data_IF_413047215036
#
_entry.id   IF_413047215036
#
_cell.length_a   1.000
_cell.length_b   1.000
_cell.length_c   1.000
_cell.angle_alpha   90.00
_cell.angle_beta   90.00
_cell.angle_gamma   90.00
#
_symmetry.space_group_name_H-M   'P 1'
#
loop_
_entity.id
_entity.type
_entity.pdbx_description
1 polymer ?
#
# COMPACT_ATOMS: atom_id res chain seq x y z
N UNK A 1 -11.79 8.77 -22.13
CA UNK A 1 -10.56 9.21 -21.90
C UNK A 1 -9.90 9.18 -22.76
N UNK A 2 -8.73 10.09 -23.30
CA UNK A 2 -7.43 10.45 -23.84
C UNK A 2 -6.30 9.50 -23.40
N UNK A 3 -6.27 8.64 -23.68
CA UNK A 3 -4.72 7.45 -23.68
C UNK A 3 -3.65 8.72 -23.71
N UNK A 4 -3.14 8.59 -22.33
CA UNK A 4 -2.29 10.04 -22.60
C UNK A 4 -0.71 9.19 -22.06
N UNK A 5 -0.83 8.05 -22.09
CA UNK A 5 0.92 6.82 -22.12
C UNK A 5 1.31 7.07 -23.36
N UNK A 6 2.22 7.09 -23.07
CA UNK A 6 3.62 7.50 -24.92
C UNK A 6 3.46 5.53 -25.42
N UNK A 7 3.94 5.85 -26.62
CA UNK A 7 3.60 4.70 -27.17
C UNK A 7 5.18 3.75 -26.78
N UNK A 8 5.35 2.76 -26.79
CA UNK A 8 6.37 1.78 -26.62
C UNK A 8 6.54 1.21 -27.41
N UNK A 9 8.02 1.13 -27.89
CA UNK A 9 8.81 0.41 -29.37
C UNK A 9 9.72 -0.40 -28.92
N UNK A 10 9.66 -1.84 -28.78
CA UNK A 10 10.61 -2.95 -28.88
C UNK A 10 11.51 -2.77 -30.17
N UNK A 11 12.95 -2.81 -30.16
CA UNK A 11 13.28 -3.18 -31.49
C UNK A 11 12.43 -2.85 -32.85
N UNK A 12 12.35 -1.83 -32.51
CA UNK A 12 11.25 -0.95 -33.77
C UNK A 12 10.17 -1.39 -34.24
N UNK A 13 9.67 -2.30 -33.14
CA UNK A 13 7.66 -3.09 -32.94
C UNK A 13 7.14 -2.49 -32.80
N UNK A 14 6.04 -1.78 -32.49
CA UNK A 14 4.84 -1.43 -31.46
C UNK A 14 5.13 -2.45 -30.06
N UNK A 15 4.74 -2.77 -29.26
CA UNK A 15 4.68 -2.97 -27.87
C UNK A 15 3.12 -2.56 -27.39
N UNK A 16 2.12 -3.29 -27.22
CA UNK A 16 1.08 -2.86 -26.39
C UNK A 16 1.07 -3.83 -25.27
N UNK A 17 1.69 -3.35 -24.13
CA UNK A 17 2.12 -4.09 -23.17
C UNK A 17 2.78 -2.86 -21.85
N UNK A 18 2.56 -2.92 -20.73
CA UNK A 18 3.49 -2.33 -19.72
C UNK A 18 4.96 -2.40 -19.52
N UNK A 19 5.48 -1.55 -19.37
CA UNK A 19 7.04 -1.32 -19.38
C UNK A 19 7.40 -2.49 -18.57
N UNK A 20 6.85 -2.79 -17.16
CA UNK A 20 6.89 -3.59 -16.09
C UNK A 20 6.22 -5.36 -16.89
N UNK A 21 6.23 -5.44 -17.98
CA UNK A 21 6.51 -6.89 -18.71
C UNK A 21 8.05 -6.84 -19.26
N UNK A 22 8.99 -5.81 -19.01
CA UNK A 22 9.89 -5.78 -20.18
C UNK A 22 10.92 -6.00 -18.98
N UNK A 23 11.69 -6.86 -19.16
CA UNK A 23 13.16 -7.11 -18.53
C UNK A 23 14.68 -6.30 -18.16
N UNK A 24 14.60 -5.49 -17.45
CA UNK A 24 15.14 -4.38 -17.16
C UNK A 24 16.86 -4.81 -17.67
N UNK A 25 17.37 -6.10 -17.38
CA UNK A 25 18.13 -6.86 -17.98
C UNK A 25 18.08 -7.39 -19.03
N UNK A 26 17.73 -7.10 -20.09
CA UNK A 26 17.38 -7.01 -21.41
C UNK A 26 17.91 -6.15 -22.31
N UNK A 27 17.63 -5.13 -21.54
CA UNK A 27 17.88 -3.60 -22.48
C UNK A 27 19.16 -3.00 -22.49
N UNK A 28 19.76 -2.66 -23.65
CA UNK A 28 20.70 -2.21 -24.09
C UNK A 28 20.72 -0.95 -23.95
N UNK A 29 19.81 0.29 -24.49
CA UNK A 29 19.15 1.58 -24.56
C UNK A 29 17.77 1.83 -24.60
N UNK A 30 17.63 3.15 -23.91
CA UNK A 30 16.48 3.77 -23.99
C UNK A 30 16.35 4.76 -24.06
N UNK A 31 15.67 5.20 -25.16
CA UNK A 31 15.47 7.34 -25.85
C UNK A 31 13.76 7.01 -25.87
N UNK A 32 13.53 8.41 -25.62
CA UNK A 32 12.44 9.05 -25.48
C UNK A 32 12.57 10.34 -26.33
N UNK A 33 11.41 10.00 -27.25
CA UNK A 33 10.88 10.89 -28.46
C UNK A 33 9.60 11.64 -28.37
N UNK A 34 9.80 12.91 -27.92
CA UNK A 34 9.17 13.91 -27.66
C UNK A 34 8.49 14.69 -28.92
N UNK A 35 9.41 14.67 -29.92
CA UNK A 35 9.11 15.84 -30.95
C UNK A 35 8.21 15.22 -31.95
N UNK A 36 8.64 16.67 -32.60
CA UNK A 36 6.89 16.47 -34.28
C UNK A 36 7.69 14.58 -35.05
N UNK A 37 9.32 14.49 -35.18
CA UNK A 37 9.96 13.34 -35.79
C UNK A 37 9.27 11.75 -35.46
N UNK A 38 8.78 11.81 -33.90
CA UNK A 38 7.86 11.08 -33.78
C UNK A 38 6.35 10.72 -34.25
N UNK A 39 5.90 11.58 -34.26
CA UNK A 39 4.61 11.53 -34.63
C UNK A 39 4.77 10.99 -36.53
N UNK A 40 5.92 11.68 -37.25
CA UNK A 40 5.73 11.26 -38.82
C UNK A 40 6.32 9.92 -38.71
N UNK A 41 6.54 9.17 -37.52
CA UNK A 41 7.08 7.28 -37.83
C UNK A 41 6.29 6.84 -37.31
N UNK A 42 5.38 7.28 -36.23
CA UNK A 42 4.08 6.36 -35.85
C UNK A 42 3.08 6.63 -35.66
N UNK A 43 2.67 8.34 -36.74
CA UNK A 43 1.31 8.55 -36.66
C UNK A 43 0.47 9.15 -35.33
N UNK A 44 -0.41 9.26 -35.31
CA UNK A 44 -1.50 9.21 -34.23
C UNK A 44 -1.11 8.65 -32.57
N UNK A 45 -0.34 7.35 -32.84
CA UNK A 45 0.06 6.70 -31.97
C UNK A 45 1.00 6.94 -30.82
N UNK A 46 2.16 7.63 -31.86
CA UNK A 46 2.91 8.99 -31.48
C UNK A 46 2.56 10.19 -30.65
N UNK A 47 1.67 10.70 -30.63
CA UNK A 47 1.01 11.53 -30.10
C UNK A 47 1.71 12.14 -28.99
N UNK A 48 1.54 11.74 -27.76
CA UNK A 48 1.95 11.38 -26.65
C UNK A 48 3.45 11.20 -26.38
N UNK A 49 4.20 11.06 -27.33
CA UNK A 49 6.03 10.75 -27.67
C UNK A 49 6.04 9.31 -27.42
N UNK A 50 7.29 9.08 -27.56
CA UNK A 50 7.47 7.64 -27.80
C UNK A 50 9.06 6.94 -27.02
N UNK A 51 8.51 5.88 -26.66
CA UNK A 51 9.47 5.23 -25.85
C UNK A 51 10.29 3.77 -26.62
N UNK A 52 11.30 4.43 -27.06
CA UNK A 52 12.04 3.10 -28.10
C UNK A 52 13.09 2.80 -27.38
N UNK A 53 12.91 1.09 -27.35
CA UNK A 53 13.55 0.30 -26.40
C UNK A 53 14.47 -0.32 -27.49
N UNK A 54 15.89 -0.30 -27.55
CA UNK A 54 16.72 -0.88 -27.73
C UNK A 54 17.15 -2.49 -27.15
N UNK A 55 16.93 -3.72 -27.55
CA UNK A 55 17.45 -4.98 -26.27
C UNK A 55 18.87 -5.39 -26.70
N UNK A 56 19.63 -6.12 -25.85
CA UNK A 56 20.31 -6.65 -25.96
C UNK A 56 20.82 -7.15 -27.10
N UNK A 57 22.19 -7.67 -27.86
CA UNK A 57 22.37 -8.49 -29.10
C UNK A 57 23.75 -9.10 -28.44
N UNK A 58 24.42 -10.29 -29.13
CA UNK A 58 25.85 -10.60 -29.16
C UNK A 58 26.10 -9.75 -29.46
N UNK A 59 27.99 -9.86 -29.05
CA UNK A 59 28.88 -8.81 -29.28
C UNK A 59 29.81 -9.99 -29.96
N UNK A 60 30.63 -9.84 -31.02
CA UNK A 60 31.77 -10.02 -31.19
C UNK A 60 32.80 -11.12 -30.81
N UNK A 61 32.80 -12.40 -30.85
CA UNK A 61 34.00 -13.08 -29.57
C UNK A 61 33.77 -14.45 -29.86
N UNK A 62 33.92 -14.64 -28.61
CA UNK A 62 33.36 -15.85 -28.00
C UNK A 62 32.16 -15.82 -27.15
N UNK A 63 31.48 -17.11 -27.07
CA UNK A 63 29.86 -16.95 -26.29
C UNK A 63 30.01 -16.46 -25.08
N UNK A 64 29.67 -15.35 -24.35
CA UNK A 64 29.78 -14.91 -23.64
C UNK A 64 28.47 -15.51 -22.05
N UNK A 65 28.47 -16.17 -21.16
CA UNK A 65 27.44 -15.82 -19.93
C UNK A 65 27.74 -15.41 -19.18
N UNK A 66 25.99 -14.44 -18.48
CA UNK A 66 26.26 -13.92 -17.45
C UNK A 66 25.01 -14.35 -16.60
N UNK A 67 25.43 -14.33 -14.99
CA UNK A 67 24.65 -14.41 -14.31
C UNK A 67 24.29 -13.88 -13.32
N UNK A 68 23.23 -12.85 -12.92
CA UNK A 68 23.23 -11.97 -12.02
C UNK A 68 21.91 -12.48 -11.02
N UNK A 69 22.08 -11.94 -10.13
CA UNK A 69 21.08 -12.62 -8.57
C UNK A 69 21.57 -11.29 -7.52
N UNK A 70 20.32 -11.01 -7.28
CA UNK A 70 20.05 -9.81 -6.49
C UNK A 70 18.89 -9.99 -5.91
N UNK A 71 19.50 -9.72 -4.24
CA UNK A 71 18.55 -9.97 -3.28
C UNK A 71 18.00 -8.35 -2.45
N UNK A 72 17.05 -8.14 -1.98
CA UNK A 72 16.86 -7.18 -1.45
C UNK A 72 15.96 -6.75 -0.49
N UNK A 73 15.80 -6.03 0.81
CA UNK A 73 14.59 -5.81 1.22
C UNK A 73 13.81 -4.33 0.71
N UNK A 74 12.33 -4.29 0.73
CA UNK A 74 11.69 -3.49 0.39
C UNK A 74 11.26 -2.87 1.82
N UNK A 75 11.68 -1.53 2.40
CA UNK A 75 11.00 -0.94 3.99
C UNK A 75 10.58 0.09 3.64
N UNK A 76 9.46 0.97 4.35
CA UNK A 76 9.10 2.37 4.63
C UNK A 76 10.38 2.96 4.58
N UNK A 77 11.05 3.97 3.79
CA UNK A 77 11.65 5.06 3.81
C UNK A 77 11.43 5.96 3.94
N UNK A 78 10.16 6.73 3.80
CA UNK A 78 9.59 7.64 4.24
C UNK A 78 9.59 8.27 5.61
N UNK A 79 10.22 9.04 6.31
CA UNK A 79 10.37 9.84 7.44
C UNK A 79 9.05 10.28 7.69
N UNK A 80 8.19 9.40 9.18
CA UNK A 80 7.23 10.06 9.56
C UNK A 80 7.15 10.84 10.28
N UNK A 81 6.28 12.36 10.43
CA UNK A 81 5.85 12.59 11.39
C UNK A 81 6.06 12.70 12.54
N UNK A 82 6.00 13.19 13.70
CA UNK A 82 5.76 12.91 15.13
C UNK A 82 4.14 13.04 14.82
N UNK A 83 3.07 11.72 15.52
CA UNK A 83 1.82 11.67 15.69
C UNK A 83 1.74 11.61 16.93
N UNK A 84 0.37 12.40 17.16
CA UNK A 84 0.41 11.93 18.69
C UNK A 84 -0.16 10.67 19.01
N UNK A 85 -0.05 10.57 20.29
CA UNK A 85 -0.53 9.13 20.88
C UNK A 85 -1.73 9.17 21.31
N UNK A 86 -1.90 8.34 22.06
CA UNK A 86 -3.73 7.87 22.75
C UNK A 86 -4.07 8.75 23.60
N UNK A 87 -2.80 9.39 24.66
CA UNK A 87 -3.47 10.30 25.66
C UNK A 87 -3.59 11.67 25.18
N UNK A 88 -2.39 12.37 24.01
CA UNK A 88 -2.86 13.10 23.48
C UNK A 88 -3.37 13.29 22.77
N UNK A 89 -4.40 12.58 21.83
CA UNK A 89 -5.17 12.62 21.13
C UNK A 89 -6.51 12.93 22.06
N UNK A 90 -6.59 12.05 23.36
CA UNK A 90 -7.96 12.51 24.56
C UNK A 90 -8.00 13.94 25.02
N UNK A 91 -6.76 14.48 25.08
CA UNK A 91 -6.30 15.90 26.27
C UNK A 91 -6.94 16.77 24.96
N UNK A 92 -6.59 16.15 23.62
CA UNK A 92 -7.15 17.16 22.74
C UNK A 92 -8.41 17.43 22.33
N UNK A 93 -8.80 16.12 21.91
CA UNK A 93 -10.21 15.67 21.94
C UNK A 93 -11.36 16.56 22.81
N UNK A 94 -10.88 16.36 23.99
CA UNK A 94 -11.38 16.85 25.00
C UNK A 94 -11.33 18.45 25.12
N UNK A 95 -10.55 18.85 24.76
CA UNK A 95 -9.93 20.51 24.81
C UNK A 95 -10.98 21.35 23.60
N UNK A 96 -11.14 20.31 22.25
CA UNK A 96 -11.93 20.88 21.07
C UNK A 96 -13.33 20.88 22.03
N UNK A 97 -13.89 19.72 22.44
CA UNK A 97 -15.34 19.76 22.85
C UNK A 97 -15.41 20.64 24.76
N UNK A 98 -14.53 21.16 25.41
CA UNK A 98 -14.91 21.97 26.14
C UNK A 98 -14.89 23.51 25.59
N UNK A 99 -13.74 23.62 24.74
CA UNK A 99 -14.00 25.03 24.09
C UNK A 99 -15.30 25.64 23.55
N UNK A 100 -16.08 24.44 22.49
CA UNK A 100 -16.95 24.36 21.80
C UNK A 100 -18.18 24.28 23.00
N UNK A 101 -18.34 23.53 23.78
CA UNK A 101 -19.50 24.33 24.76
C UNK A 101 -19.48 25.62 25.58
N UNK A 102 -18.10 25.84 25.66
CA UNK A 102 -18.25 27.55 26.49
C UNK A 102 -18.42 28.39 24.99
N UNK A 103 -18.01 28.17 23.73
CA UNK A 103 -17.86 29.35 22.64
C UNK A 103 -19.06 29.34 22.17
N UNK A 104 -19.90 28.49 22.07
CA UNK A 104 -21.12 28.37 20.79
C UNK A 104 -22.38 29.18 21.27
N UNK A 105 -22.75 29.71 19.85
CA UNK A 105 -23.26 30.83 19.68
C UNK A 105 -24.98 30.28 20.26
N UNK A 106 -25.37 30.85 20.91
CA UNK A 106 -27.03 30.12 22.08
C UNK A 106 -26.83 30.04 23.08
N UNK A 107 -25.74 30.30 23.95
CA UNK A 107 -25.92 29.82 25.27
C UNK A 107 -24.02 28.98 25.83
N UNK A 108 -23.39 30.27 26.32
CA UNK A 108 -21.99 29.83 26.83
C UNK A 108 -22.25 28.31 28.27
N UNK A 109 -21.90 27.58 28.34
CA UNK A 109 -21.94 26.96 29.44
C UNK A 109 -21.43 27.26 30.25
N UNK A 110 -22.05 27.20 31.79
CA UNK A 110 -20.27 27.11 32.79
C UNK A 110 -19.30 26.42 32.59
N UNK A 111 -17.77 26.52 32.93
CA UNK A 111 -16.88 26.18 32.90
C UNK A 111 -16.97 24.36 33.54
N UNK A 112 -17.75 24.71 34.65
CA UNK A 112 -18.03 22.75 35.24
C UNK A 112 -18.96 22.11 34.41
N UNK A 113 -20.08 22.64 33.68
CA UNK A 113 -20.77 22.31 33.04
C UNK A 113 -20.06 21.61 32.00
N UNK A 114 -19.18 22.52 31.32
CA UNK A 114 -18.32 22.15 29.94
C UNK A 114 -17.74 21.26 29.86
N UNK A 115 -17.10 21.51 31.56
CA UNK A 115 -16.19 20.10 31.65
C UNK A 115 -16.59 19.02 31.87
N UNK A 116 -18.24 18.48 32.44
CA UNK A 116 -18.88 17.55 32.98
C UNK A 116 -19.18 16.83 31.60
N UNK A 117 -20.04 17.74 30.89
CA UNK A 117 -20.99 17.40 29.12
C UNK A 117 -19.21 16.56 28.44
N UNK A 118 -18.05 17.83 28.47
CA UNK A 118 -16.89 17.04 27.59
C UNK A 118 -16.26 15.52 27.82
N UNK A 119 -16.51 15.79 29.29
CA UNK A 119 -15.79 14.24 29.83
C UNK A 119 -16.94 13.08 29.15
N UNK A 120 -18.20 13.32 29.50
CA UNK A 120 -19.45 12.49 29.00
C UNK A 120 -19.18 11.95 27.71
N UNK A 121 -19.27 13.15 26.90
CA UNK A 121 -18.92 12.65 25.31
C UNK A 121 -17.72 12.17 25.03
N UNK A 122 -16.40 12.43 25.12
CA UNK A 122 -15.29 11.81 25.49
C UNK A 122 -15.37 10.28 25.45
N UNK A 123 -16.22 9.35 27.07
CA UNK A 123 -16.44 8.19 27.33
C UNK A 123 -17.39 8.06 26.53
N UNK A 124 -18.30 8.38 25.85
CA UNK A 124 -19.16 7.68 25.43
C UNK A 124 -18.98 7.61 24.08
N UNK A 125 -19.44 5.90 23.49
CA UNK A 125 -19.10 5.66 22.41
C UNK A 125 -20.48 5.92 21.27
N UNK A 126 -21.53 6.15 22.11
CA UNK A 126 -22.70 5.84 21.29
C UNK A 126 -23.35 7.44 21.15
N UNK A 127 -22.64 8.85 21.66
CA UNK A 127 -22.82 9.94 21.71
C UNK A 127 -22.79 10.55 19.98
N UNK A 128 -22.28 10.13 19.36
CA UNK A 128 -22.03 11.08 17.87
C UNK A 128 -21.08 11.75 17.99
N UNK A 129 -21.10 12.67 18.85
CA UNK A 129 -19.83 13.80 19.37
C UNK A 129 -18.56 12.78 19.78
N UNK A 130 -18.47 12.45 20.45
CA UNK A 130 -17.14 11.64 20.95
C UNK A 130 -16.48 11.03 19.88
N UNK A 131 -15.27 10.63 20.44
CA UNK A 131 -13.88 9.75 19.29
C UNK A 131 -14.78 8.38 18.98
N UNK A 132 -15.71 7.59 20.04
CA UNK A 132 -16.76 6.46 19.82
C UNK A 132 -15.73 5.27 20.54
N UNK A 133 -14.49 5.53 20.44
CA UNK A 133 -14.17 4.48 21.49
C UNK A 133 -13.73 4.71 22.83
N UNK A 134 -13.56 4.16 23.73
CA UNK A 134 -12.97 4.28 25.36
C UNK A 134 -11.88 3.04 25.61
N UNK A 135 -10.89 3.68 25.19
CA UNK A 135 -9.28 2.46 25.51
C UNK A 135 -8.88 2.36 26.77
N UNK A 136 -9.81 3.54 28.10
CA UNK A 136 -8.95 3.67 29.41
C UNK A 136 -9.94 3.37 30.47
N UNK A 137 -9.55 2.11 31.03
CA UNK A 137 -10.30 2.13 32.17
C UNK A 137 -10.02 3.24 33.35
N UNK A 138 -10.81 4.00 34.19
CA UNK A 138 -10.73 4.96 34.66
C UNK A 138 -11.38 5.12 36.10
N UNK A 139 -10.26 5.10 37.45
CA UNK A 139 -10.76 4.86 38.68
C UNK A 139 -12.36 5.14 38.92
N UNK A 140 -13.16 4.50 39.76
CA UNK A 140 -14.21 5.02 40.09
C UNK A 140 -14.93 6.56 40.64
N UNK A 141 -15.81 7.08 40.18
CA UNK A 141 -16.21 8.39 40.51
C UNK A 141 -15.00 9.54 39.96
N UNK A 142 -14.10 8.91 38.94
CA UNK A 142 -13.15 10.14 38.92
C UNK A 142 -13.38 10.28 37.27
N UNK A 143 -12.91 11.57 36.98
CA UNK A 143 -13.09 12.15 35.82
C UNK A 143 -12.03 11.62 34.96
N UNK A 144 -12.04 11.35 33.57
CA UNK A 144 -11.14 10.70 32.75
C UNK A 144 -9.91 11.65 32.16
N UNK A 145 -10.48 12.96 31.88
CA UNK A 145 -9.47 14.50 32.32
C UNK A 145 -10.32 14.78 33.27
N UNK A 146 -8.99 15.79 33.74
CA UNK A 146 -9.27 16.39 34.91
C UNK A 146 -9.54 18.09 34.38
N UNK A 147 -9.40 18.69 35.48
CA UNK A 147 -9.90 19.94 35.18
C UNK A 147 -8.55 20.54 34.51
N UNK A 148 -8.53 21.34 33.49
CA UNK A 148 -6.97 21.88 33.50
C UNK A 148 -6.46 20.99 32.02
N UNK A 149 -7.73 20.27 31.82
CA UNK A 149 -7.65 19.14 30.22
C UNK A 149 -6.23 18.47 30.06
N UNK A 150 -5.60 17.87 31.50
CA UNK A 150 -4.98 16.67 31.50
C UNK A 150 -5.46 15.15 31.82
N UNK A 151 -5.00 14.11 31.34
CA UNK A 151 -5.85 13.03 31.95
C UNK A 151 -5.77 12.33 33.01
N UNK A 152 -6.57 11.72 33.35
CA UNK A 152 -6.31 11.26 34.63
C UNK A 152 -4.94 10.47 34.90
N UNK A 153 -4.21 10.82 36.08
CA UNK A 153 -2.94 9.75 36.33
C UNK A 153 -2.96 8.47 36.47
N UNK A 154 -4.31 8.19 37.02
CA UNK A 154 -5.35 6.64 37.63
C UNK A 154 -5.79 6.16 36.64
N UNK A 155 -5.78 6.85 35.52
CA UNK A 155 -6.19 5.76 33.97
C UNK A 155 -5.44 5.03 33.57
N UNK A 156 -6.08 3.66 33.02
CA UNK A 156 -5.19 2.85 32.69
C UNK A 156 -5.61 2.15 31.33
N UNK A 157 -4.66 2.08 30.20
CA UNK A 157 -4.78 1.78 29.20
C UNK A 157 -5.86 0.15 29.04
N UNK A 158 -6.39 -0.22 28.36
CA UNK A 158 -6.90 -1.26 28.40
C UNK A 158 -8.99 -1.22 29.08
N UNK A 159 -9.57 -0.96 28.25
CA UNK A 159 -10.76 -1.06 28.77
C UNK A 159 -11.99 -2.00 28.26
N UNK A 160 -12.97 -2.92 29.20
CA UNK A 160 -13.70 -3.87 28.62
C UNK A 160 -15.16 -2.99 27.99
N UNK A 161 -15.23 -3.72 27.44
CA UNK A 161 -16.86 -3.03 26.49
C UNK A 161 -17.67 -4.66 26.07
N UNK A 162 -18.75 -4.19 27.10
CA UNK A 162 -20.18 -5.28 26.60
C UNK A 162 -20.73 -4.93 25.48
N UNK A 163 -20.57 -5.46 24.76
CA UNK A 163 -22.24 -5.78 23.51
C UNK A 163 -22.68 -7.09 24.04
N UNK A 164 -24.11 -7.09 23.92
CA UNK A 164 -25.07 -8.07 23.86
C UNK A 164 -24.51 -9.21 24.84
N UNK A 165 -24.06 -8.65 25.79
CA UNK A 165 -23.39 -9.75 26.56
C UNK A 165 -22.36 -10.63 26.52
N UNK A 166 -21.66 -9.90 25.31
CA UNK A 166 -20.58 -10.34 24.40
C UNK A 166 -19.46 -9.50 25.58
N UNK A 167 -18.34 -9.61 26.23
CA UNK A 167 -17.42 -8.71 26.22
C UNK A 167 -16.15 -8.59 25.83
N UNK A 168 -15.84 -7.70 25.47
CA UNK A 168 -13.90 -7.25 24.29
C UNK A 168 -13.17 -6.06 25.21
N UNK A 169 -12.47 -6.49 24.96
CA UNK A 169 -11.37 -5.60 25.23
C UNK A 169 -10.82 -4.89 24.41
N UNK A 170 -10.98 -3.26 24.73
CA UNK A 170 -10.60 -2.55 23.79
C UNK A 170 -9.28 -1.84 24.43
N UNK A 171 -8.19 -1.71 23.09
CA UNK A 171 -7.02 -1.19 23.45
C UNK A 171 -6.77 -0.48 21.95
N UNK A 172 -6.03 0.46 21.72
CA UNK A 172 -5.11 0.82 20.47
C UNK A 172 -4.04 -0.18 20.31
N UNK A 173 -3.99 0.03 19.15
CA UNK A 173 -2.84 -1.10 17.77
C UNK A 173 -2.41 -0.10 17.20
N UNK A 174 -1.05 -0.41 16.84
CA UNK A 174 0.01 0.30 15.67
C UNK A 174 -0.81 -0.09 14.19
N UNK A 175 -1.40 0.90 13.72
CA UNK A 175 -2.21 0.34 12.34
C UNK A 175 -0.88 0.30 11.69
N UNK A 176 -0.21 1.01 11.78
CA UNK A 176 1.51 1.30 10.47
C UNK A 176 2.28 -0.47 11.05
N UNK A 177 2.38 -0.58 12.03
CA UNK A 177 3.03 -1.97 12.10
C UNK A 177 2.19 -3.02 12.03
N UNK A 178 1.28 -2.66 11.88
CA UNK A 178 0.25 -4.22 11.44
C UNK A 178 0.11 -3.91 9.97
N UNK A 179 -0.14 -3.08 9.21
CA UNK A 179 -0.64 -2.40 7.46
C UNK A 179 0.93 -2.96 6.66
N UNK A 180 1.79 -2.38 7.65
CA UNK A 180 3.13 -2.50 6.69
C UNK A 180 3.84 -3.77 7.01
N UNK A 181 4.86 -4.04 5.99
CA UNK A 181 5.93 -5.14 6.00
C UNK A 181 7.13 -4.61 5.54
N UNK A 182 7.84 -5.47 5.91
CA UNK A 182 9.19 -5.20 4.96
C UNK A 182 9.28 -6.57 4.05
N UNK A 183 8.80 -5.84 3.07
CA UNK A 183 8.84 -6.65 1.73
C UNK A 183 10.73 -7.10 1.28
N UNK A 184 10.31 -8.97 0.80
CA UNK A 184 11.79 -9.65 0.07
C UNK A 184 11.18 -9.20 -1.15
N UNK A 185 12.38 -9.05 -1.99
CA UNK A 185 12.83 -8.99 -3.36
C UNK A 185 13.91 -9.63 -3.55
N UNK A 186 13.87 -10.57 -4.26
CA UNK A 186 14.83 -12.08 -5.18
C UNK A 186 14.84 -11.57 -6.43
N UNK A 187 15.80 -11.50 -7.30
CA UNK A 187 15.54 -11.54 -8.51
C UNK A 187 16.53 -12.09 -9.53
N UNK A 188 16.88 -12.82 -10.38
CA UNK A 188 17.53 -14.05 -11.38
C UNK A 188 17.46 -13.71 -12.77
N UNK A 189 18.59 -13.79 -13.08
CA UNK A 189 19.03 -13.11 -14.58
C UNK A 189 20.02 -14.12 -15.08
N UNK A 190 19.81 -14.88 -16.61
CA UNK A 190 20.96 -15.85 -16.65
C UNK A 190 20.69 -15.16 -18.48
N UNK A 191 21.82 -14.95 -19.04
CA UNK A 191 21.79 -14.74 -20.59
C UNK A 191 23.13 -15.26 -20.87
N UNK A 192 23.17 -15.77 -22.55
CA UNK A 192 23.84 -16.16 -22.96
C UNK A 192 24.02 -15.55 -24.32
N UNK A 193 25.09 -15.06 -25.01
CA UNK A 193 25.18 -14.24 -25.98
C UNK A 193 26.17 -14.55 -26.86
N UNK A 194 26.33 -14.10 -28.09
CA UNK A 194 27.57 -14.10 -29.10
C UNK A 194 27.54 -13.74 -30.75
N UNK A 195 28.27 -13.48 -31.09
CA UNK A 195 28.14 -13.13 -32.40
C UNK A 195 29.54 -13.51 -33.21
N UNK A 196 29.30 -14.10 -34.41
CA UNK A 196 30.44 -14.02 -35.35
C UNK A 196 30.33 -13.36 -36.54
N UNK A 197 30.47 -13.52 -37.85
CA UNK A 197 30.49 -12.82 -38.97
C UNK A 197 29.16 -13.15 -39.42
N UNK A 198 28.57 -14.25 -39.30
CA UNK A 198 27.41 -14.78 -39.76
C UNK A 198 26.25 -14.67 -38.67
N UNK A 199 26.82 -14.99 -37.40
CA UNK A 199 25.38 -15.11 -36.56
C UNK A 199 25.15 -14.36 -35.79
N UNK A 200 24.15 -13.51 -35.21
CA UNK A 200 24.51 -13.01 -33.88
C UNK A 200 23.18 -13.31 -33.08
N UNK A 201 23.52 -13.47 -31.56
CA UNK A 201 22.33 -14.24 -30.83
C UNK A 201 22.76 -14.02 -29.35
N UNK A 202 21.40 -13.67 -29.08
CA UNK A 202 21.09 -13.63 -27.82
C UNK A 202 20.08 -14.31 -26.72
N UNK A 203 20.00 -15.03 -26.06
CA UNK A 203 19.16 -15.99 -25.17
C UNK A 203 19.06 -15.54 -23.28
N UNK A 204 17.99 -15.33 -23.00
CA UNK A 204 18.09 -15.14 -21.69
C UNK A 204 16.70 -15.68 -21.22
N UNK A 205 16.65 -16.05 -19.92
CA UNK A 205 15.67 -16.12 -18.50
C UNK A 205 15.84 -15.43 -17.56
N UNK A 206 15.04 -14.93 -17.01
CA UNK A 206 14.78 -13.87 -15.98
C UNK A 206 13.96 -14.27 -14.61
N UNK A 207 13.80 -13.99 -13.71
CA UNK A 207 13.02 -14.25 -13.10
C UNK A 207 12.66 -13.53 -11.82
N UNK A 208 11.69 -12.71 -11.92
CA UNK A 208 11.52 -11.62 -10.46
C UNK A 208 10.48 -11.88 -9.19
N UNK A 209 10.64 -11.84 -7.91
CA UNK A 209 9.80 -12.34 -6.80
C UNK A 209 9.99 -11.05 -5.78
N UNK A 210 8.85 -10.33 -5.89
CA UNK A 210 9.05 -9.26 -4.98
C UNK A 210 7.88 -9.17 -4.42
N UNK A 211 7.79 -8.39 -3.18
CA UNK A 211 6.61 -8.11 -2.13
C UNK A 211 6.88 -6.54 -2.17
N UNK A 212 5.58 -5.98 -1.82
CA UNK A 212 5.85 -4.71 -1.61
C UNK A 212 5.66 -4.16 -0.14
N UNK A 213 5.51 -3.00 0.32
CA UNK A 213 5.68 -2.58 1.74
C UNK A 213 4.72 -2.86 2.07
N UNK A 214 3.11 -3.03 1.91
CA UNK A 214 1.75 -3.00 1.94
C UNK A 214 1.28 -4.91 2.01
N UNK A 215 1.11 -4.85 3.17
CA UNK A 215 0.55 -6.42 3.20
C UNK A 215 -0.51 -6.85 1.95
N UNK A 216 -0.09 -8.34 1.40
CA UNK A 216 -0.99 -8.47 0.27
C UNK A 216 -0.51 -7.69 -1.16
N UNK A 217 0.57 -7.04 -1.14
CA UNK A 217 1.13 -6.40 -2.19
C UNK A 217 2.72 -7.25 -2.96
N UNK A 218 2.34 -7.38 -3.82
CA UNK A 218 3.11 -8.55 -4.58
C UNK A 218 3.29 -7.90 -5.80
N UNK A 219 4.70 -8.57 -6.84
CA UNK A 219 4.36 -9.04 -8.42
C UNK A 219 5.96 -10.29 -8.12
N UNK A 220 5.38 -11.02 -9.75
CA UNK A 220 6.15 -11.98 -9.79
C UNK A 220 6.29 -12.24 -11.20
N UNK A 221 7.84 -12.28 -11.85
CA UNK A 221 7.65 -12.08 -13.23
C UNK A 221 8.94 -13.14 -13.80
N UNK A 222 8.23 -13.87 -14.90
CA UNK A 222 9.11 -14.82 -15.26
C UNK A 222 9.37 -14.29 -17.18
N UNK A 223 10.56 -13.86 -16.93
CA UNK A 223 10.71 -13.56 -18.72
C UNK A 223 11.73 -14.47 -19.31
N UNK A 224 11.16 -15.03 -20.92
CA UNK A 224 12.51 -15.71 -21.51
C UNK A 224 12.35 -15.00 -22.95
N UNK A 225 13.37 -14.45 -23.25
CA UNK A 225 14.00 -13.97 -24.71
C UNK A 225 14.89 -14.85 -25.24
N UNK A 226 14.59 -15.01 -26.68
CA UNK A 226 15.95 -15.92 -27.72
C UNK A 226 15.75 -14.53 -29.00
N UNK A 227 16.81 -14.08 -29.11
CA UNK A 227 16.91 -13.21 -30.61
C UNK A 227 17.77 -13.63 -31.34
N UNK A 228 18.27 -13.94 -32.66
CA UNK A 228 18.99 -14.47 -33.37
C UNK A 228 19.02 -13.81 -34.98
N UNK A 229 20.07 -13.44 -35.37
CA UNK A 229 20.20 -12.98 -36.91
C UNK A 229 21.31 -13.60 -37.39
N UNK A 230 20.87 -14.35 -38.65
CA UNK A 230 21.67 -14.87 -39.42
C UNK A 230 21.99 -14.35 -40.56
N UNK A 231 23.10 -14.45 -40.88
CA UNK A 231 23.41 -13.90 -42.52
C UNK A 231 23.31 -15.27 -43.50
N UNK A 232 22.35 -15.70 -44.15
CA UNK A 232 22.17 -16.85 -45.00
C UNK A 232 22.96 -16.96 -46.34
N UNK A 233 23.08 -15.17 -47.06
CA UNK A 233 23.90 -15.59 -48.11
C UNK A 233 24.29 -13.70 -48.09
N UNK A 234 24.83 -13.28 -48.47
CA UNK A 234 25.47 -11.75 -48.46
C UNK A 234 24.34 -10.95 -48.86
N UNK A 235 23.17 -11.59 -49.78
CA UNK A 235 21.78 -10.86 -49.71
C UNK A 235 20.69 -10.97 -48.92
N UNK A 236 20.88 -12.00 -48.13
CA UNK A 236 20.13 -12.73 -47.44
C UNK A 236 20.45 -12.91 -46.04
N UNK A 237 19.51 -12.01 -45.09
CA UNK A 237 19.55 -12.10 -43.92
C UNK A 237 17.84 -12.62 -43.13
N UNK A 238 18.02 -13.48 -42.21
CA UNK A 238 17.25 -13.89 -41.44
C UNK A 238 17.18 -13.81 -40.16
N UNK A 239 16.22 -13.14 -39.59
CA UNK A 239 16.32 -12.92 -37.74
C UNK A 239 14.72 -13.25 -37.66
N UNK A 240 14.80 -13.70 -36.33
CA UNK A 240 13.97 -14.33 -35.64
C UNK A 240 14.03 -13.53 -33.75
N UNK A 241 13.03 -13.14 -33.64
CA UNK A 241 12.90 -12.55 -32.77
C UNK A 241 11.73 -13.12 -31.60
N UNK A 242 11.78 -13.55 -30.59
CA UNK A 242 11.01 -14.48 -29.31
C UNK A 242 10.93 -13.20 -28.29
N UNK A 243 9.74 -13.42 -27.44
CA UNK A 243 9.77 -13.26 -25.97
C UNK A 243 8.45 -13.52 -25.44
N UNK A 244 8.82 -13.42 -24.60
CA UNK A 244 8.03 -14.53 -23.57
C UNK A 244 7.76 -14.01 -22.12
N UNK A 245 6.60 -13.41 -21.37
CA UNK A 245 6.47 -12.86 -20.23
C UNK A 245 4.85 -13.41 -19.53
N UNK A 246 5.39 -13.98 -18.59
CA UNK A 246 4.34 -14.16 -17.51
C UNK A 246 4.34 -13.06 -16.05
N UNK A 247 3.71 -12.57 -16.13
CA UNK A 247 3.56 -11.42 -14.61
C UNK A 247 2.15 -11.95 -14.21
N UNK A 248 1.93 -11.86 -12.84
CA UNK A 248 1.59 -12.03 -11.63
C UNK A 248 1.58 -11.07 -10.87
N UNK A 249 0.76 -9.78 -10.59
CA UNK A 249 0.90 -8.83 -9.47
C UNK A 249 -0.48 -8.68 -8.60
N UNK A 250 -0.42 -8.37 -7.30
CA UNK A 250 -1.24 -7.95 -6.91
C UNK A 250 -1.27 -7.10 -5.94
N UNK A 251 -2.02 -5.77 -6.48
CA UNK A 251 -1.32 -4.37 -6.02
C UNK A 251 -3.42 -3.92 -4.91
N UNK A 252 -2.73 -3.15 -3.80
CA UNK A 252 -3.64 -2.78 -3.18
C UNK A 252 -4.55 -1.98 -3.35
N UNK A 253 -5.85 -2.06 -3.44
CA UNK A 253 -6.80 -1.17 -4.32
C UNK A 253 -6.38 0.39 -4.42
N UNK A 254 -6.10 0.99 -4.58
CA UNK A 254 -6.16 2.50 -4.85
C UNK A 254 -7.57 3.02 -4.68
N UNK A 255 -8.18 3.14 -3.46
CA UNK A 255 -9.72 3.88 -2.99
C UNK A 255 -10.77 3.67 -4.04
N UNK A 256 -11.87 2.60 -3.68
CA UNK A 256 -13.36 2.68 -4.42
C UNK A 256 -13.79 3.51 -3.46
N UNK A 257 -14.43 5.14 -3.18
CA UNK A 257 -15.02 5.89 -2.49
C UNK A 257 -15.34 5.16 -0.92
N UNK A 258 -14.50 6.11 -0.21
CA UNK A 258 -15.10 5.59 1.63
C UNK A 258 -14.42 5.06 2.19
N UNK A 259 -13.48 4.14 1.62
CA UNK A 259 -12.00 3.45 2.38
C UNK A 259 -10.81 3.99 2.44
N UNK A 260 -10.55 4.81 1.53
CA UNK A 260 -9.08 5.82 1.28
C UNK A 260 -7.93 4.56 0.62
N UNK A 261 -7.13 4.97 0.58
CA UNK A 261 -5.98 3.73 0.06
C UNK A 261 -5.46 2.80 1.37
N UNK A 262 -5.17 2.09 1.37
CA UNK A 262 -4.57 1.50 3.10
C UNK A 262 -3.37 2.26 3.60
N UNK A 263 -2.67 3.12 2.75
CA UNK A 263 -1.39 4.24 3.19
C UNK A 263 -2.34 5.36 3.93
N UNK A 264 -3.27 6.53 2.89
CA UNK A 264 -4.10 7.23 3.49
C UNK A 264 -4.44 6.30 4.94
N UNK A 265 -5.29 5.84 4.93
CA UNK A 265 -6.35 5.01 6.05
C UNK A 265 -5.32 4.99 7.13
N UNK A 266 -4.13 4.46 7.32
CA UNK A 266 -3.30 4.10 8.10
C UNK A 266 -2.87 5.39 8.81
N UNK A 267 -2.46 6.74 7.98
CA UNK A 267 -1.50 7.35 8.45
C UNK A 267 -3.27 8.47 9.29
N UNK A 268 -4.02 8.33 8.95
CA UNK A 268 -5.42 9.04 9.29
C UNK A 268 -6.53 8.39 10.63
N UNK A 269 -6.10 6.93 10.81
CA UNK A 269 -6.67 6.62 12.18
C UNK A 269 -6.38 7.64 12.84
N UNK A 270 -7.38 7.35 14.16
CA UNK A 270 -7.00 7.93 15.17
C UNK A 270 -6.01 7.11 16.29
N UNK A 271 -5.37 7.66 17.02
CA UNK A 271 -4.25 6.27 17.69
C UNK A 271 -5.27 5.77 19.01
N UNK A 272 -6.47 5.62 18.80
CA UNK A 272 -7.06 4.88 19.69
C UNK A 272 -8.03 3.61 19.58
N UNK A 273 -8.12 3.42 17.71
CA UNK A 273 -8.64 2.55 17.63
C UNK A 273 -7.99 1.11 17.56
N UNK A 274 -8.82 -0.25 17.41
CA UNK A 274 -8.20 -1.70 17.77
C UNK A 274 -8.05 -1.29 15.99
N UNK A 275 -7.00 -2.83 15.63
CA UNK A 275 -6.85 -3.29 14.22
C UNK A 275 -8.10 -4.47 14.40
N UNK A 276 -7.59 -5.09 15.65
CA UNK A 276 -8.20 -6.40 16.20
C UNK A 276 -9.37 -6.84 17.27
N UNK A 277 -9.91 -7.47 16.98
CA UNK A 277 -10.88 -8.18 18.03
C UNK A 277 -9.92 -8.56 19.27
N UNK A 278 -10.54 -7.98 20.66
CA UNK A 278 -9.91 -9.00 21.60
C UNK A 278 -10.77 -10.09 22.81
N UNK A 279 -10.71 -10.76 23.19
CA UNK A 279 -11.73 -11.01 24.31
C UNK A 279 -11.10 -10.74 25.71
N UNK A 280 -11.70 -10.70 26.66
CA UNK A 280 -11.93 -10.26 27.76
C UNK A 280 -10.38 -10.59 28.96
N UNK A 281 -9.66 -11.35 28.05
CA UNK A 281 -8.18 -12.13 28.54
C UNK A 281 -7.24 -11.15 27.55
N UNK A 282 -7.89 -10.07 26.89
CA UNK A 282 -6.91 -9.58 26.09
C UNK A 282 -6.15 -10.55 24.76
N UNK A 283 -6.86 -11.31 24.85
CA UNK A 283 -6.19 -12.32 23.57
C UNK A 283 -7.20 -11.80 22.46
N UNK A 284 -6.50 -11.96 21.26
CA UNK A 284 -6.93 -11.85 19.57
C UNK A 284 -7.54 -12.86 19.73
N UNK A 285 -9.13 -12.67 19.27
CA UNK A 285 -9.91 -13.32 18.91
C UNK A 285 -10.09 -14.27 17.68
N UNK A 286 -10.16 -15.20 17.27
CA UNK A 286 -10.03 -16.07 16.11
C UNK A 286 -11.51 -16.48 15.80
N UNK A 287 -11.81 -16.54 14.63
CA UNK A 287 -13.27 -17.31 13.67
C UNK A 287 -12.97 -18.60 13.73
N UNK A 288 -14.02 -18.70 13.12
CA UNK A 288 -14.29 -20.82 13.41
C UNK A 288 -13.16 -21.24 11.67
N UNK A 289 -12.82 -20.58 11.19
CA UNK A 289 -11.71 -21.00 10.51
C UNK A 289 -9.83 -20.92 10.60
N UNK A 290 -9.86 -20.24 11.75
CA UNK A 290 -8.34 -20.00 12.71
C UNK A 290 -7.72 -18.63 12.13
N UNK A 291 -8.56 -17.84 11.27
CA UNK A 291 -8.27 -16.87 11.24
C UNK A 291 -8.67 -15.48 12.23
N UNK A 292 -7.77 -13.95 12.79
CA UNK A 292 -8.09 -13.49 13.53
C UNK A 292 -9.24 -12.56 13.19
N UNK A 293 -9.88 -11.83 13.82
CA UNK A 293 -10.88 -11.49 13.78
C UNK A 293 -10.98 -9.91 13.65
N UNK A 294 -11.49 -9.28 13.26
CA UNK A 294 -10.86 -7.52 12.86
C UNK A 294 -12.08 -6.89 13.11
N UNK A 295 -11.54 -5.54 13.94
CA UNK A 295 -12.83 -4.65 14.11
C UNK A 295 -13.21 -3.79 13.41
N UNK A 296 -14.55 -3.80 13.11
CA UNK A 296 -15.52 -3.41 12.27
C UNK A 296 -16.55 -2.15 12.53
N UNK A 297 -15.96 -1.55 13.81
CA UNK A 297 -16.76 -0.71 14.79
C UNK A 297 -18.26 -1.27 14.84
N UNK A 298 -19.10 -0.19 13.94
CA UNK A 298 -20.28 -0.47 14.04
C UNK A 298 -20.63 -2.02 13.76
N UNK A 299 -20.03 -3.03 13.71
CA UNK A 299 -20.86 -4.14 13.86
C UNK A 299 -21.04 -4.48 15.58
N UNK A 300 -20.61 -3.37 16.36
CA UNK A 300 -20.28 -3.69 17.80
C UNK A 300 -20.76 -2.33 18.73
N UNK A 301 -21.81 -1.62 17.57
CA UNK A 301 -22.70 -0.49 18.08
C UNK A 301 -21.24 0.81 18.42
N UNK A 302 -20.46 0.23 17.96
CA UNK A 302 -19.14 1.33 18.60
C UNK A 302 -18.75 2.49 16.93
N UNK A 303 -18.49 3.42 17.45
CA UNK A 303 -18.40 4.79 16.18
C UNK A 303 -17.06 5.17 16.15
N UNK A 304 -16.41 5.60 14.93
CA UNK A 304 -15.03 6.17 14.37
C UNK A 304 -15.17 7.87 14.68
N UNK A 305 -14.64 8.25 14.92
CA UNK A 305 -14.58 9.62 14.33
C UNK A 305 -14.10 9.67 12.85
N UNK A 306 -14.86 10.52 12.12
CA UNK A 306 -14.06 11.03 10.99
C UNK A 306 -14.76 10.33 9.72
N UNK A 307 -16.21 8.75 10.13
CA UNK A 307 -16.71 8.04 9.43
C UNK A 307 -15.77 7.00 8.61
N UNK A 308 -14.35 6.53 9.21
CA UNK A 308 -13.43 5.29 8.85
C UNK A 308 -14.13 4.03 9.61
N UNK A 309 -15.78 3.88 9.41
CA UNK A 309 -16.11 2.32 9.98
C UNK A 309 -15.70 1.38 9.23
N UNK A 310 -14.95 1.14 8.03
CA UNK A 310 -14.26 -0.16 7.72
C UNK A 310 -12.85 -0.25 8.61
N UNK A 311 -12.87 -1.68 8.15
CA UNK A 311 -10.84 -1.71 8.69
C UNK A 311 -10.39 -1.88 6.99
N UNK A 312 -9.15 -1.44 7.12
CA UNK A 312 -8.64 -1.53 5.37
C UNK A 312 -7.42 -2.10 5.52
N UNK A 313 -7.25 -2.93 6.28
CA UNK A 313 -5.97 -4.11 6.73
C UNK A 313 -6.67 -5.04 6.49
N UNK A 314 -8.05 -5.63 6.66
CA UNK A 314 -9.40 -6.64 6.42
C UNK A 314 -9.16 -6.40 5.01
N UNK A 315 -9.44 -5.48 4.47
CA UNK A 315 -10.10 -5.10 3.03
C UNK A 315 -8.85 -5.73 2.04
N UNK A 316 -7.49 -5.09 2.29
CA UNK A 316 -6.42 -5.34 1.78
C UNK A 316 -6.13 -6.92 1.85
N UNK A 317 -5.97 -7.41 2.82
CA UNK A 317 -5.52 -8.71 3.10
C UNK A 317 -6.70 -9.89 2.06
N UNK A 318 -8.25 -9.39 1.95
CA UNK A 318 -9.06 -10.33 1.82
C UNK A 318 -9.06 -9.58 0.32
N UNK A 319 -8.82 -8.87 -0.48
CA UNK A 319 -9.27 -8.61 -1.59
C UNK A 319 -7.75 -8.49 -2.69
N UNK A 320 -8.08 -9.66 -3.41
CA UNK A 320 -6.75 -9.56 -4.83
C UNK A 320 -7.38 -9.56 -6.11
N UNK A 321 -6.70 -8.44 -6.78
CA UNK A 321 -6.86 -8.09 -7.95
C UNK A 321 -5.29 -8.97 -8.43
N UNK A 322 -5.83 -10.06 -8.88
CA UNK A 322 -4.83 -11.19 -9.87
C UNK A 322 -5.27 -10.60 -10.89
N UNK A 323 -4.38 -9.66 -11.56
CA UNK A 323 -4.20 -9.71 -13.14
C UNK A 323 -3.01 -10.74 -13.64
N UNK A 324 -3.26 -11.43 -14.93
CA UNK A 324 -2.73 -12.37 -15.15
C UNK A 324 -2.08 -11.82 -16.57
#
# INVERSE_FOLDING_TARGET
SSDTEPLIVVDGMPFDGDLNLINSNDIESMTVLKDAASNALYGARGANGVIMITTKKGKNGDAKVSVDAKWGANSNGLQNYKTTNAQQFYETYYKMLYNYYITEPGGSMSATDAHALANQHLTNSSSGVGPGYMIYTVPEGQDFIQQGGVMNPGATMGALYDYNGQKFWLQADDWEEIGLQNGFRQEYNVSVSGASERINYYTSIGYLDQDGIQEGSMQKRLTARAKLDYQAKKWLKVGANFNYTKYNYSQTSEGTIGTGTIWSTIKSQAPIYPVYLRDANKNIMIDQWGEKMYDFAQAYDLTRAGGVGGNCIFSNKYRSDETT
#
